data_IF_074221416363
#
_entry.id   IF_074221416363
#
_cell.length_a   1.000
_cell.length_b   1.000
_cell.length_c   1.000
_cell.angle_alpha   90.00
_cell.angle_beta   90.00
_cell.angle_gamma   90.00
#
_symmetry.space_group_name_H-M   'P 1'
#
loop_
_entity.id
_entity.type
_entity.pdbx_description
1 polymer ?
#
# COMPACT_ATOMS: atom_id res chain seq x y z
N UNK A 1 20.26 10.00 5.22
CA UNK A 1 18.98 9.40 4.88
C UNK A 1 19.61 7.93 5.86
N UNK A 2 18.34 7.41 6.80
CA UNK A 2 18.45 6.15 7.69
C UNK A 2 18.40 5.05 6.58
N UNK A 3 18.95 3.86 6.77
CA UNK A 3 18.55 2.98 6.74
C UNK A 3 16.72 2.58 5.98
N UNK A 4 16.19 2.82 7.15
CA UNK A 4 14.71 2.58 7.19
C UNK A 4 14.17 3.45 5.95
N UNK A 5 14.60 5.20 5.99
CA UNK A 5 14.17 5.39 4.42
C UNK A 5 14.48 5.05 3.27
N UNK A 6 15.38 4.04 3.41
CA UNK A 6 16.07 3.60 2.56
C UNK A 6 15.81 2.18 1.82
N UNK A 7 15.07 1.61 2.89
CA UNK A 7 14.08 0.20 2.08
C UNK A 7 12.83 1.17 2.05
N UNK A 8 12.27 1.78 2.15
CA UNK A 8 10.87 2.23 1.98
C UNK A 8 11.02 2.86 0.51
N UNK A 9 11.92 3.63 0.25
CA UNK A 9 12.18 4.08 -1.36
C UNK A 9 12.76 3.26 -2.25
N UNK A 10 13.20 2.15 -2.13
CA UNK A 10 13.54 0.76 -2.52
C UNK A 10 12.20 0.34 -2.46
N UNK A 11 11.26 0.18 -1.93
CA UNK A 11 9.68 -0.65 -2.11
C UNK A 11 9.49 -0.09 -2.77
N UNK A 12 9.05 1.16 -3.10
CA UNK A 12 8.35 2.29 -3.67
C UNK A 12 9.17 2.03 -5.05
N UNK A 13 10.14 2.05 -5.24
CA UNK A 13 10.79 1.75 -7.04
C UNK A 13 10.57 0.37 -7.20
N UNK A 14 10.24 -0.53 -6.20
CA UNK A 14 10.23 -2.56 -6.79
C UNK A 14 8.83 -2.39 -7.18
N UNK A 15 7.63 -1.52 -6.36
CA UNK A 15 6.44 -1.33 -6.91
C UNK A 15 6.10 -0.92 -8.44
N UNK A 16 6.99 -0.39 -9.25
CA UNK A 16 7.02 0.38 -9.83
C UNK A 16 7.82 -0.12 -11.43
N UNK A 17 8.32 -1.22 -10.96
CA UNK A 17 9.66 -1.33 -12.04
C UNK A 17 9.71 -2.92 -11.92
N UNK A 18 9.55 -3.73 -10.98
CA UNK A 18 10.07 -4.98 -10.42
C UNK A 18 8.77 -5.26 -10.79
N UNK A 19 8.33 -6.32 -12.08
CA UNK A 19 6.85 -6.95 -12.18
C UNK A 19 6.98 -8.73 -11.67
N UNK A 20 7.31 -8.60 -10.16
CA UNK A 20 7.19 -9.36 -9.35
C UNK A 20 5.63 -8.93 -8.54
N UNK A 21 5.15 -7.61 -8.78
CA UNK A 21 4.54 -6.81 -8.52
C UNK A 21 3.43 -6.20 -9.56
N UNK A 22 1.78 -6.51 -8.96
CA UNK A 22 1.00 -6.40 -9.64
C UNK A 22 0.76 -4.75 -10.41
N UNK A 23 1.07 -3.87 -9.64
CA UNK A 23 1.14 -2.71 -9.83
C UNK A 23 2.31 -2.08 -11.17
N UNK A 24 3.18 -2.60 -10.95
CA UNK A 24 4.75 -2.83 -12.37
C UNK A 24 4.04 -3.53 -13.33
N UNK A 25 3.05 -4.81 -13.25
CA UNK A 25 2.88 -5.39 -14.31
C UNK A 25 1.85 -4.59 -15.03
N UNK A 26 1.05 -4.19 -14.41
CA UNK A 26 -0.46 -2.64 -15.17
C UNK A 26 0.61 -1.79 -15.89
N UNK A 27 1.58 -1.37 -14.97
CA UNK A 27 2.34 0.18 -15.37
C UNK A 27 3.00 0.02 -16.66
N UNK A 28 3.68 -0.93 -16.71
CA UNK A 28 4.40 -1.55 -18.23
C UNK A 28 3.16 -1.98 -18.94
N UNK A 29 2.29 -3.13 -18.95
CA UNK A 29 1.15 -3.04 -20.00
C UNK A 29 0.61 -1.88 -20.58
N UNK A 30 0.26 -0.74 -19.64
CA UNK A 30 0.03 0.49 -20.05
C UNK A 30 1.03 1.28 -20.69
N UNK A 31 1.97 1.30 -20.82
CA UNK A 31 2.95 1.73 -21.25
C UNK A 31 3.18 1.59 -22.44
N UNK A 32 3.16 0.33 -22.69
CA UNK A 32 3.27 -0.22 -24.41
C UNK A 32 2.43 0.33 -24.99
N UNK A 33 1.28 0.32 -24.38
CA UNK A 33 -0.34 0.42 -24.90
C UNK A 33 -0.58 2.08 -25.74
N UNK A 34 0.60 3.07 -24.57
CA UNK A 34 0.03 4.60 -24.94
C UNK A 34 0.99 5.26 -25.35
N UNK A 35 2.21 4.85 -24.91
CA UNK A 35 3.86 5.16 -25.14
C UNK A 35 3.70 6.05 -24.02
N UNK A 36 3.79 6.39 -22.90
CA UNK A 36 3.51 7.09 -21.74
C UNK A 36 4.64 5.83 -20.90
N UNK A 37 5.45 6.79 -19.76
CA UNK A 37 6.60 6.15 -19.09
C UNK A 37 5.62 5.70 -17.74
N UNK A 38 6.29 4.00 -17.42
CA UNK A 38 5.13 3.91 -16.47
C UNK A 38 5.25 4.17 -15.29
N UNK A 39 6.33 5.27 -14.97
CA UNK A 39 6.46 5.97 -13.81
C UNK A 39 5.26 6.98 -13.76
N UNK A 40 5.26 8.20 -14.64
CA UNK A 40 4.29 8.64 -15.25
C UNK A 40 3.15 8.40 -15.19
N UNK A 41 2.62 6.89 -15.37
CA UNK A 41 1.84 6.49 -15.52
C UNK A 41 0.85 5.59 -14.15
N UNK A 42 1.85 5.87 -13.15
CA UNK A 42 1.65 5.08 -11.66
C UNK A 42 0.97 6.43 -11.14
N UNK A 43 2.12 6.95 -11.23
CA UNK A 43 2.33 8.74 -10.52
C UNK A 43 0.92 9.50 -11.27
N UNK A 44 0.72 9.25 -11.79
CA UNK A 44 -0.95 10.05 -12.45
C UNK A 44 -2.16 9.74 -11.79
N UNK A 45 -2.03 8.35 -11.85
CA UNK A 45 -2.99 7.47 -10.95
C UNK A 45 -3.00 7.73 -9.62
N UNK A 46 -2.02 7.86 -8.60
CA UNK A 46 -2.09 7.96 -7.68
C UNK A 46 -2.48 9.92 -7.12
N UNK A 47 -2.68 10.50 -8.42
CA UNK A 47 -2.70 11.81 -8.38
C UNK A 47 -4.21 11.47 -8.51
N UNK A 48 -4.64 11.05 -9.71
CA UNK A 48 -6.23 11.25 -10.19
C UNK A 48 -6.97 10.49 -8.91
N UNK A 49 -6.65 9.07 -8.48
CA UNK A 49 -7.16 8.88 -6.99
C UNK A 49 -7.35 9.90 -6.31
N UNK A 50 -6.55 10.81 -5.50
CA UNK A 50 -6.42 11.62 -4.46
C UNK A 50 -6.78 12.68 -4.72
N UNK A 51 -6.99 13.18 -6.54
CA UNK A 51 -8.31 14.65 -6.79
C UNK A 51 -9.76 13.66 -6.74
N UNK A 52 -9.87 12.59 -6.63
CA UNK A 52 -11.10 11.90 -6.89
C UNK A 52 -11.51 12.39 -5.30
N UNK A 53 -10.75 12.05 -4.12
CA UNK A 53 -11.35 11.71 -3.32
C UNK A 53 -11.53 12.97 -2.34
N UNK A 54 -10.99 14.33 -3.16
CA UNK A 54 -11.40 15.51 -2.84
C UNK A 54 -12.93 16.31 -3.69
N UNK A 55 -13.01 15.46 -4.57
CA UNK A 55 -14.22 16.32 -5.36
C UNK A 55 -15.23 15.36 -5.06
N UNK A 56 -15.00 14.04 -4.73
CA UNK A 56 -16.42 13.35 -4.66
C UNK A 56 -17.29 13.91 -3.48
N UNK A 57 -18.63 13.96 -3.50
CA UNK A 57 -19.69 14.21 -2.50
C UNK A 57 -19.45 13.03 -1.34
N UNK A 58 -18.92 11.81 -1.95
CA UNK A 58 -19.08 10.71 -0.95
C UNK A 58 -17.97 9.95 -1.70
N UNK A 59 -16.84 10.24 -0.73
CA UNK A 59 -15.40 9.95 -1.16
C UNK A 59 -14.78 8.60 -0.34
N UNK A 60 -15.80 7.87 0.84
CA UNK A 60 -15.97 6.87 1.85
C UNK A 60 -15.69 5.56 0.82
N UNK A 61 -16.62 5.77 -0.36
CA UNK A 61 -17.19 4.55 -1.37
C UNK A 61 -15.93 3.88 -1.69
N UNK A 62 -15.20 5.08 -2.42
CA UNK A 62 -14.14 4.96 -3.40
C UNK A 62 -13.34 4.32 -2.54
N UNK A 63 -12.72 5.37 -1.41
CA UNK A 63 -11.68 4.72 -0.42
C UNK A 63 -11.99 3.33 0.37
N UNK A 64 -12.86 3.29 0.70
CA UNK A 64 -12.83 2.04 1.48
C UNK A 64 -13.37 1.02 0.41
N UNK A 65 -13.62 1.02 -0.85
CA UNK A 65 -13.67 -0.20 -1.91
C UNK A 65 -11.87 -0.10 -2.02
N UNK A 66 -10.84 0.67 -2.72
CA UNK A 66 -10.11 0.59 -2.59
C UNK A 66 -9.47 -0.68 -1.65
N UNK A 67 -9.67 0.04 -0.30
CA UNK A 67 -8.85 -0.54 1.20
C UNK A 67 -9.72 -2.12 0.72
N UNK A 68 -10.57 -1.71 0.56
CA UNK A 68 -11.61 -3.73 0.31
C UNK A 68 -10.33 -4.44 -0.91
N UNK A 69 -10.40 -3.97 -1.67
CA UNK A 69 -10.01 -4.20 -3.49
C UNK A 69 -8.46 -4.66 -3.23
N UNK A 70 -8.03 -4.27 -2.96
CA UNK A 70 -6.47 -4.53 -2.81
C UNK A 70 -5.81 -5.12 -2.47
N UNK A 71 -6.68 -5.77 -0.69
CA UNK A 71 -6.37 -6.61 -0.12
C UNK A 71 -6.19 -8.28 -0.42
N UNK A 72 -8.14 -8.13 -1.26
CA UNK A 72 -8.37 -9.16 -1.90
C UNK A 72 -7.92 -9.50 -3.41
N UNK A 73 -7.10 -8.45 -3.99
CA UNK A 73 -6.44 -9.20 -5.37
C UNK A 73 -4.82 -9.51 -4.91
N UNK A 74 -4.69 -8.97 -3.86
CA UNK A 74 -3.50 -9.44 -3.32
C UNK A 74 -3.29 -11.26 -2.68
N UNK A 75 -4.83 -11.18 -2.00
CA UNK A 75 -5.18 -12.62 -1.57
C UNK A 75 -5.50 -13.72 -2.34
N UNK A 76 -6.34 -13.29 -3.60
CA UNK A 76 -7.03 -14.14 -4.15
C UNK A 76 -6.17 -14.43 -6.06
N UNK A 77 -5.59 -13.23 -6.46
CA UNK A 77 -5.40 -13.37 -7.71
C UNK A 77 -3.57 -13.23 -7.40
N UNK A 78 -2.95 -12.66 -6.87
CA UNK A 78 -1.55 -12.23 -6.82
C UNK A 78 -1.36 -13.04 -5.26
N UNK A 79 -1.19 -13.99 -4.42
CA UNK A 79 -0.93 -14.46 -3.54
C UNK A 79 0.61 -14.45 -2.82
N UNK A 80 1.30 -14.51 -3.83
CA UNK A 80 2.71 -14.10 -3.91
C UNK A 80 3.36 -12.62 -3.27
N UNK A 81 1.99 -11.72 -3.22
CA UNK A 81 2.46 -10.26 -2.91
C UNK A 81 1.42 -10.22 -1.72
N UNK A 82 1.40 -10.96 -1.15
CA UNK A 82 0.01 -11.35 0.14
C UNK A 82 1.06 -10.56 1.40
N UNK A 83 0.80 -10.24 2.08
CA UNK A 83 1.52 -9.76 3.45
C UNK A 83 1.29 -11.21 4.21
N UNK A 84 1.99 -11.24 5.56
CA UNK A 84 1.71 -12.24 6.33
C UNK A 84 0.42 -11.92 7.06
N UNK A 85 -0.02 -13.32 7.37
CA UNK A 85 -1.57 -14.03 7.87
C UNK A 85 -1.53 -12.97 9.24
N UNK A 86 -0.86 -12.23 10.16
CA UNK A 86 -0.75 -11.74 11.14
C UNK A 86 -0.94 -10.02 10.33
N UNK A 87 0.13 -9.39 9.66
CA UNK A 87 -0.76 -8.14 9.24
C UNK A 87 -1.56 -8.04 8.95
N UNK A 88 -2.27 -9.23 8.03
CA UNK A 88 -4.11 -8.93 7.41
C UNK A 88 -5.25 -8.95 8.68
N UNK A 89 -4.41 -9.64 9.40
CA UNK A 89 -5.73 -9.94 10.68
C UNK A 89 -5.77 -8.06 11.03
N UNK A 90 -4.40 -7.63 11.37
CA UNK A 90 -4.29 -6.52 12.10
C UNK A 90 -4.72 -5.16 11.06
N UNK A 91 -4.78 -6.03 9.70
CA UNK A 91 -5.46 -4.57 8.31
C UNK A 91 -6.75 -4.80 8.64
N UNK A 92 -7.56 -5.90 8.82
CA UNK A 92 -8.92 -6.35 8.57
C UNK A 92 -10.01 -5.72 9.82
N UNK A 93 -8.98 -5.70 11.05
CA UNK A 93 -9.69 -5.34 12.23
C UNK A 93 -9.73 -3.49 12.81
N UNK A 94 -8.30 -3.16 12.35
CA UNK A 94 -8.31 -1.83 11.94
C UNK A 94 -9.20 -1.09 10.99
N UNK A 95 -9.18 -1.52 9.59
CA UNK A 95 -10.13 -1.47 8.38
C UNK A 95 -12.05 -1.14 9.12
N UNK A 96 -12.13 -2.47 9.73
CA UNK A 96 -13.68 -2.02 10.31
C UNK A 96 -13.50 -1.50 11.47
N UNK A 97 -12.63 -1.00 12.14
CA UNK A 97 -12.81 0.17 12.92
C UNK A 97 -13.35 0.88 12.26
N UNK A 98 -11.98 1.68 11.53
CA UNK A 98 -12.21 2.99 10.96
C UNK A 98 -13.69 2.93 9.62
N UNK A 99 -14.16 2.44 8.80
CA UNK A 99 -15.40 2.08 8.56
C UNK A 99 -16.31 2.37 9.69
N UNK A 100 -16.41 1.81 10.20
CA UNK A 100 -17.67 1.87 11.26
C UNK A 100 -17.58 3.47 12.24
N UNK A 101 -16.24 4.42 11.89
CA UNK A 101 -15.85 5.38 12.64
C UNK A 101 -15.97 6.53 11.42
N UNK A 102 -16.51 6.23 10.06
CA UNK A 102 -15.44 7.37 9.41
C UNK A 102 -16.82 8.25 9.21
N UNK A 103 -17.88 8.42 9.65
CA UNK A 103 -18.62 9.36 9.56
C UNK A 103 -18.56 10.63 10.92
N UNK A 104 -17.84 9.76 12.05
CA UNK A 104 -17.18 11.30 12.91
C UNK A 104 -15.83 11.01 12.62
N UNK A 105 -14.76 10.40 11.84
CA UNK A 105 -13.62 11.00 11.31
C UNK A 105 -13.67 12.15 10.27
N UNK A 106 -14.66 11.98 9.35
CA UNK A 106 -15.22 12.67 7.93
C UNK A 106 -14.74 14.36 8.66
N UNK A 107 -15.09 14.54 9.38
CA UNK A 107 -14.47 16.09 9.42
C UNK A 107 -13.27 16.55 9.85
N UNK A 108 -12.66 15.98 9.99
CA UNK A 108 -11.22 15.70 9.73
C UNK A 108 -10.96 16.28 8.30
N UNK A 109 -10.34 17.18 7.81
CA UNK A 109 -9.93 17.30 6.40
C UNK A 109 -8.87 16.81 5.82
N UNK A 110 -9.40 16.06 4.77
CA UNK A 110 -8.38 15.27 3.84
C UNK A 110 -8.68 13.43 4.24
N UNK A 111 -9.28 13.30 5.29
CA UNK A 111 -9.31 12.45 6.73
C UNK A 111 -9.29 10.70 5.34
N UNK A 112 -9.87 10.71 4.47
CA UNK A 112 -9.78 9.29 3.37
C UNK A 112 -8.51 9.55 2.38
N UNK A 113 -7.59 10.62 2.78
CA UNK A 113 -6.49 10.20 2.27
C UNK A 113 -5.19 10.07 3.09
N UNK A 114 -5.55 10.56 4.44
CA UNK A 114 -4.64 9.63 5.48
C UNK A 114 -5.06 8.38 5.85
N UNK A 115 -6.22 8.17 5.70
CA UNK A 115 -7.01 6.63 6.31
C UNK A 115 -6.22 5.97 4.78
N UNK A 116 -6.38 6.16 2.80
CA UNK A 116 -5.54 5.58 2.42
C UNK A 116 -4.33 5.42 2.95
N UNK A 117 -3.07 6.55 2.94
CA UNK A 117 -2.05 6.42 3.25
C UNK A 117 -1.24 5.60 4.82
N UNK A 118 -2.32 5.48 5.75
CA UNK A 118 -2.03 4.85 6.85
C UNK A 118 -2.33 3.05 6.27
N UNK A 119 -2.99 3.06 6.16
CA UNK A 119 -3.20 1.09 5.18
C UNK A 119 -2.36 0.92 4.23
N UNK A 120 -1.82 1.86 3.81
CA UNK A 120 -0.57 1.73 2.58
C UNK A 120 0.60 1.61 3.58
N UNK A 121 0.54 2.51 4.52
CA UNK A 121 2.14 1.81 5.53
C UNK A 121 2.14 1.10 6.50
N UNK A 122 0.94 -0.12 6.42
CA UNK A 122 0.59 -1.63 7.25
C UNK A 122 1.47 -2.11 5.87
N UNK A 123 1.53 -2.17 4.72
CA UNK A 123 2.39 -2.77 3.90
C UNK A 123 3.67 -2.27 3.80
N UNK A 124 4.11 -0.91 4.63
CA UNK A 124 5.50 -0.68 3.84
C UNK A 124 6.56 -1.30 5.12
N UNK A 125 7.72 -2.08 4.20
CA UNK A 125 8.61 -2.61 5.01
C UNK A 125 9.99 -1.44 5.89
N UNK A 126 9.55 -1.41 7.02
CA UNK A 126 9.39 -3.15 8.36
C UNK A 126 8.49 -3.27 9.30
N UNK A 127 7.15 -2.86 8.33
CA UNK A 127 6.04 -2.93 9.50
C UNK A 127 5.53 -4.54 9.75
N UNK A 128 6.15 -5.15 9.18
CA UNK A 128 6.27 -6.62 8.95
C UNK A 128 7.46 -7.13 10.32
N UNK A 129 6.56 -7.46 11.69
CA UNK A 129 7.35 -7.38 12.30
C UNK A 129 8.23 -8.87 12.68
N UNK A 130 8.10 -9.58 11.45
CA UNK A 130 8.72 -11.06 11.05
C UNK A 130 9.88 -10.71 10.59
N UNK A 131 10.08 -9.40 9.81
CA UNK A 131 11.80 -9.13 9.28
C UNK A 131 12.38 -8.56 10.25
N UNK A 132 11.92 -7.46 11.45
CA UNK A 132 12.64 -7.16 12.42
C UNK A 132 13.27 -8.25 13.20
N UNK A 133 12.09 -8.99 13.58
CA UNK A 133 12.51 -10.00 14.28
C UNK A 133 13.94 -11.20 14.34
N UNK A 134 13.77 -11.30 12.70
CA UNK A 134 14.62 -11.86 11.84
C UNK A 134 15.97 -11.29 12.02
N UNK A 135 15.92 -10.18 11.21
CA UNK A 135 17.24 -8.94 11.26
C UNK A 135 17.92 -8.99 12.44
N UNK A 136 17.03 -8.68 13.42
CA UNK A 136 17.18 -9.24 15.52
C UNK A 136 18.24 -10.14 15.40
N UNK A 137 17.86 -11.63 15.35
CA UNK A 137 18.25 -12.63 14.81
C UNK A 137 19.85 -12.71 14.47
N UNK A 138 19.39 -12.70 13.39
CA UNK A 138 20.93 -12.98 12.18
C UNK A 138 21.72 -11.82 12.99
N UNK A 139 21.63 -10.64 13.24
CA UNK A 139 22.57 -9.76 13.64
C UNK A 139 23.26 -10.13 15.06
N UNK A 140 22.40 -11.13 15.70
CA UNK A 140 22.83 -11.55 16.87
C UNK A 140 23.91 -12.72 17.04
N UNK A 141 23.87 -13.60 16.12
CA UNK A 141 24.65 -14.66 15.82
C UNK A 141 26.15 -14.42 15.85
N UNK A 142 27.39 -14.41 17.30
CA UNK A 142 28.68 -14.66 16.97
C UNK A 142 29.12 -15.55 15.80
N UNK A 143 29.73 -14.77 15.16
CA UNK A 143 30.57 -15.82 14.03
C UNK A 143 31.66 -16.40 15.19
N UNK A 144 31.49 -17.62 14.53
CA UNK A 144 32.24 -19.04 15.27
C UNK A 144 33.94 -18.38 15.36
#
# INVERSE_FOLDING_TARGET
>A
MSKSELEVQVFFINLIHDEKYITARWAKRYSEITGIDAETLVKGTVLFILSLLVVLKEPHYLANGLLVLAPIVMTYLEPTEKPSSGIMCIYWTLFGIFVLFDRILEYIPLYYIFKLAFFVGLFLPPSNPSIEFIHRKINNIPEK
#
